data_IF_813733541798
#
_entry.id   IF_813733541798
#
_cell.length_a   1.000
_cell.length_b   1.000
_cell.length_c   1.000
_cell.angle_alpha   90.00
_cell.angle_beta   90.00
_cell.angle_gamma   90.00
#
_symmetry.space_group_name_H-M   'P 1'
#
loop_
_entity.id
_entity.type
_entity.pdbx_description
1 polymer ?
#
# COMPACT_ATOMS: atom_id res chain seq x y z
N UNK A 1 5.17 2.54 -9.76
CA UNK A 1 4.32 1.37 -10.27
C UNK A 1 4.23 0.37 -9.29
N UNK A 2 5.18 -0.06 -8.83
CA UNK A 2 5.04 -1.14 -7.37
C UNK A 2 4.62 -0.69 -6.49
N UNK A 3 5.01 0.42 -5.92
CA UNK A 3 4.71 0.57 -4.41
C UNK A 3 2.98 0.52 -4.07
N UNK A 4 2.52 1.62 -5.25
CA UNK A 4 0.85 1.72 -5.95
C UNK A 4 0.28 0.29 -5.74
N UNK A 5 0.98 -0.69 -6.52
CA UNK A 5 0.03 -1.88 -7.01
C UNK A 5 0.11 -2.27 -5.50
N UNK A 6 1.18 -2.54 -4.41
CA UNK A 6 1.13 -3.43 -3.38
C UNK A 6 -0.02 -2.72 -2.50
N UNK A 7 0.13 -1.25 -2.18
CA UNK A 7 -0.84 -0.75 -1.53
C UNK A 7 -2.13 -1.21 -1.38
N UNK A 8 -2.32 -0.75 -3.07
CA UNK A 8 -3.97 -0.96 -3.67
C UNK A 8 -3.89 -2.72 -3.38
N UNK A 9 -3.45 -3.70 -3.87
CA UNK A 9 -3.41 -4.68 -3.40
C UNK A 9 -4.13 -5.27 -1.80
N UNK A 10 -3.28 -4.59 -1.23
CA UNK A 10 -2.93 -4.90 0.07
C UNK A 10 -4.52 -4.14 1.07
N UNK A 11 -4.48 -3.00 0.55
CA UNK A 11 -5.56 -2.37 1.25
C UNK A 11 -7.25 -3.08 0.70
N UNK A 12 -7.13 -3.95 -0.87
CA UNK A 12 -8.05 -4.77 -1.12
C UNK A 12 -8.74 -6.08 -0.13
N UNK A 13 -7.56 -6.65 -0.03
CA UNK A 13 -7.29 -7.67 0.79
C UNK A 13 -7.44 -7.82 2.29
N UNK A 14 -7.10 -6.51 3.00
CA UNK A 14 -7.26 -6.63 4.50
C UNK A 14 -8.34 -6.63 4.92
N UNK A 15 -9.81 -5.64 4.17
CA UNK A 15 -11.01 -6.02 4.98
C UNK A 15 -11.31 -7.64 4.68
N UNK A 16 -10.95 -8.48 3.64
CA UNK A 16 -11.38 -10.26 3.73
C UNK A 16 -11.32 -10.66 4.93
N UNK A 17 -9.41 -10.15 5.34
CA UNK A 17 -9.36 -11.18 6.77
C UNK A 17 -9.69 -10.48 8.09
N UNK A 18 -10.01 -9.19 8.26
CA UNK A 18 -10.75 -8.64 9.00
C UNK A 18 -12.01 -8.58 9.18
N UNK A 19 -13.03 -9.63 7.98
CA UNK A 19 -14.49 -9.03 8.21
C UNK A 19 -15.04 -7.82 8.05
N UNK A 20 -14.16 -6.91 7.72
CA UNK A 20 -14.65 -5.37 7.53
C UNK A 20 -15.50 -4.74 6.27
N UNK A 21 -15.83 -3.51 5.96
CA UNK A 21 -16.25 -3.00 5.18
C UNK A 21 -14.42 -2.60 4.18
N UNK A 22 -14.05 -2.32 3.07
CA UNK A 22 -13.20 -1.41 2.50
C UNK A 22 -12.88 -0.24 3.21
N UNK A 23 -14.32 0.41 3.26
CA UNK A 23 -13.80 1.98 4.05
C UNK A 23 -13.92 2.25 5.07
N UNK A 24 -13.50 0.79 5.66
CA UNK A 24 -13.13 1.16 7.38
C UNK A 24 -11.93 0.81 7.65
N UNK A 25 -10.96 0.78 6.19
CA UNK A 25 -9.38 0.96 6.23
C UNK A 25 -9.33 1.85 5.35
N UNK A 26 -8.02 3.27 5.25
CA UNK A 26 -7.93 3.87 4.44
C UNK A 26 -6.36 3.39 4.57
N UNK A 27 -5.54 3.58 3.38
CA UNK A 27 -4.53 3.54 2.38
C UNK A 27 -3.40 4.66 2.01
N UNK A 28 -2.42 5.06 2.62
CA UNK A 28 -1.61 5.97 1.98
C UNK A 28 -0.20 5.49 1.93
N UNK A 29 0.30 5.79 0.64
CA UNK A 29 1.78 6.05 0.39
C UNK A 29 2.33 7.30 0.64
N UNK A 30 3.44 7.01 1.42
CA UNK A 30 4.78 8.30 1.46
C UNK A 30 5.75 7.79 1.89
N UNK A 31 6.52 8.63 3.02
CA UNK A 31 7.85 8.21 2.97
C UNK A 31 7.57 8.12 5.13
N UNK A 32 9.18 8.03 5.50
CA UNK A 32 9.15 7.55 6.76
C UNK A 32 9.86 9.39 7.36
N UNK A 33 9.80 10.42 6.20
CA UNK A 33 10.39 11.25 6.70
C UNK A 33 9.11 12.54 7.10
N UNK A 34 9.33 13.21 8.74
CA UNK A 34 8.65 13.85 9.45
C UNK A 34 7.90 15.07 8.51
N UNK A 35 6.70 15.63 8.76
CA UNK A 35 6.44 16.87 7.92
C UNK A 35 6.75 17.70 8.90
N UNK A 36 7.38 19.05 8.72
CA UNK A 36 7.85 20.34 9.33
C UNK A 36 6.79 20.73 10.58
N UNK A 37 6.16 20.70 11.09
CA UNK A 37 5.20 22.09 12.41
C UNK A 37 5.02 23.05 11.09
N UNK A 38 3.20 23.05 10.83
CA UNK A 38 2.48 24.26 10.45
C UNK A 38 2.65 24.00 9.02
N UNK A 39 3.39 23.31 8.48
CA UNK A 39 3.41 23.21 6.96
C UNK A 39 2.48 22.08 6.69
N UNK A 40 1.74 22.30 5.53
CA UNK A 40 1.03 21.94 4.91
C UNK A 40 1.58 21.20 3.69
N UNK A 41 1.32 19.58 3.99
CA UNK A 41 1.51 18.47 3.41
C UNK A 41 0.70 18.65 1.72
N UNK A 42 1.03 19.09 0.48
CA UNK A 42 0.67 19.11 -0.76
C UNK A 42 1.39 18.47 -1.26
N UNK A 43 0.97 18.16 -2.88
CA UNK A 43 1.62 17.67 -3.71
C UNK A 43 2.98 17.84 -3.72
N UNK A 44 3.21 19.54 -3.74
CA UNK A 44 4.25 20.36 -4.61
C UNK A 44 5.22 20.43 -3.47
N UNK A 45 4.72 20.45 -1.88
CA UNK A 45 5.53 20.84 -0.85
C UNK A 45 6.18 19.35 -0.76
N UNK A 46 5.21 17.97 -0.88
CA UNK A 46 5.93 16.87 -0.34
C UNK A 46 7.15 16.51 -2.01
N UNK A 47 6.45 16.74 -3.01
CA UNK A 47 7.68 16.71 -4.13
C UNK A 47 9.15 17.35 -3.33
N UNK A 48 8.75 18.39 -3.54
CA UNK A 48 10.37 19.48 -2.79
C UNK A 48 11.04 18.67 -1.67
N UNK A 49 10.58 18.19 -0.66
CA UNK A 49 10.96 17.44 0.28
C UNK A 49 11.46 16.25 0.07
N UNK A 50 10.98 15.42 -0.92
CA UNK A 50 11.28 13.79 -1.65
C UNK A 50 12.53 14.70 -2.33
N UNK A 51 12.85 15.26 -3.29
CA UNK A 51 13.49 15.66 -4.16
C UNK A 51 15.05 16.11 -3.05
N UNK A 52 15.17 16.81 -1.88
CA UNK A 52 15.81 17.21 -0.96
C UNK A 52 16.58 16.78 -0.02
N UNK A 53 15.38 15.42 0.04
CA UNK A 53 15.82 14.10 1.28
C UNK A 53 17.04 13.35 1.03
N UNK A 54 18.00 12.96 1.41
CA UNK A 54 19.37 12.73 1.57
C UNK A 54 18.73 11.13 1.59
N UNK A 55 17.93 10.72 2.35
CA UNK A 55 17.13 9.07 2.61
C UNK A 55 15.70 9.35 2.28
N UNK A 56 15.53 8.26 1.35
CA UNK A 56 13.85 8.07 0.85
C UNK A 56 13.48 6.51 1.29
N UNK A 57 12.53 6.66 2.08
CA UNK A 57 11.93 5.22 2.89
C UNK A 57 10.80 5.27 2.72
N UNK A 58 10.55 4.70 1.45
CA UNK A 58 9.12 4.03 1.08
C UNK A 58 8.53 3.82 2.21
N UNK A 59 7.10 4.08 2.38
CA UNK A 59 6.46 3.62 3.53
C UNK A 59 4.79 3.70 3.12
N UNK A 60 4.25 2.51 3.39
CA UNK A 60 2.59 2.15 3.35
C UNK A 60 2.09 1.93 4.15
N UNK A 61 1.08 3.29 4.49
CA UNK A 61 0.07 2.95 5.44
C UNK A 61 -0.80 2.42 5.31
N UNK A 62 -1.69 1.85 6.13
CA UNK A 62 -2.78 1.21 6.19
C UNK A 62 -3.33 1.06 7.42
N UNK A 63 -4.40 2.05 7.87
CA UNK A 63 -4.78 2.84 9.23
C UNK A 63 -6.24 2.77 9.34
N UNK A 64 -6.93 2.69 10.33
CA UNK A 64 -8.37 2.99 10.60
C UNK A 64 -8.87 4.14 9.95
N UNK A 65 -10.35 4.00 9.01
CA UNK A 65 -10.86 5.47 8.44
C UNK A 65 -11.85 6.12 9.46
N UNK A 66 -11.71 5.39 11.54
CA UNK A 66 -12.58 5.69 12.06
C UNK A 66 -12.20 6.39 13.16
N UNK A 67 -12.58 7.67 13.44
CA UNK A 67 -11.90 8.80 13.82
C UNK A 67 -11.77 7.52 15.79
N UNK A 68 -10.55 8.06 16.20
CA UNK A 68 -10.05 7.84 17.48
C UNK A 68 -9.55 6.15 17.02
N UNK A 69 -9.74 5.39 16.21
CA UNK A 69 -9.35 4.28 16.02
C UNK A 69 -10.49 3.03 16.91
N UNK A 70 -10.23 2.39 16.17
CA UNK A 70 -10.93 0.87 16.44
C UNK A 70 -10.63 -0.44 16.66
N UNK A 71 -9.53 -0.28 16.17
CA UNK A 71 -8.31 -1.49 16.13
C UNK A 71 -8.23 -2.35 15.23
N UNK A 72 -8.93 -1.99 13.56
CA UNK A 72 -8.61 -2.54 12.66
C UNK A 72 -7.17 -3.18 12.11
N UNK A 73 -6.17 -1.83 12.31
CA UNK A 73 -4.87 -1.49 12.11
C UNK A 73 -4.32 -2.06 12.97
N UNK A 74 -4.32 -2.27 14.23
CA UNK A 74 -3.55 -3.01 14.92
C UNK A 74 -4.02 -4.55 15.22
N UNK A 75 -5.46 -4.81 14.56
CA UNK A 75 -5.64 -6.51 14.62
C UNK A 75 -4.63 -6.75 13.13
N UNK A 76 -4.41 -6.02 12.45
CA UNK A 76 -3.86 -6.62 10.70
C UNK A 76 -2.22 -6.26 10.76
N UNK A 77 -2.20 -5.64 11.69
CA UNK A 77 -0.29 -5.68 12.08
C UNK A 77 -0.17 -7.36 12.37
N UNK A 78 -1.12 -7.68 13.59
CA UNK A 78 -0.72 -8.73 13.60
C UNK A 78 -0.62 -10.42 12.64
N UNK A 79 -1.70 -10.19 11.78
CA UNK A 79 -1.34 -10.56 10.56
C UNK A 79 -0.67 -10.43 9.35
N UNK A 80 -0.05 -9.66 9.36
CA UNK A 80 0.44 -9.16 8.45
C UNK A 80 1.22 -10.16 7.48
N UNK A 81 1.74 -10.77 7.93
CA UNK A 81 2.62 -11.96 7.41
C UNK A 81 1.64 -12.69 6.61
N UNK A 82 0.67 -12.81 6.92
CA UNK A 82 -0.38 -13.34 6.04
C UNK A 82 -1.04 -12.83 5.25
N UNK A 83 -0.86 -11.78 5.12
CA UNK A 83 -1.79 -10.66 4.09
C UNK A 83 -0.63 -10.67 3.20
N UNK A 84 0.33 -10.05 3.27
CA UNK A 84 1.82 -10.50 2.53
C UNK A 84 1.64 -11.75 1.97
N UNK A 85 1.83 -12.79 2.34
CA UNK A 85 1.63 -13.80 1.84
C UNK A 85 0.45 -14.31 0.50
N UNK A 86 -0.44 -14.20 0.88
CA UNK A 86 -1.74 -13.77 0.76
C UNK A 86 -1.77 -12.70 -0.92
N UNK A 87 -1.24 -11.57 -0.68
CA UNK A 87 -0.88 -10.74 -1.82
C UNK A 87 0.08 -11.33 -2.85
N UNK A 88 1.14 -11.70 -2.01
CA UNK A 88 1.91 -12.80 -3.29
C UNK A 88 1.11 -13.89 -4.26
N UNK A 89 0.38 -14.69 -3.65
CA UNK A 89 -0.72 -15.75 -3.95
C UNK A 89 -1.36 -15.09 -5.18
N UNK A 90 -2.22 -13.95 -4.76
CA UNK A 90 -2.57 -13.49 -5.22
C UNK A 90 -2.51 -12.94 -7.00
N UNK A 91 -1.36 -12.55 -6.88
CA UNK A 91 -0.62 -12.40 -8.12
C UNK A 91 -0.24 -13.55 -8.89
N UNK A 92 0.11 -14.71 -8.24
CA UNK A 92 0.75 -15.69 -9.23
C UNK A 92 -0.58 -16.29 -9.94
N UNK A 93 -2.16 -15.94 -9.04
CA UNK A 93 -2.87 -16.73 -9.30
C UNK A 93 -3.71 -15.70 -10.37
N UNK A 94 -3.64 -14.91 -10.89
CA UNK A 94 -3.99 -13.68 -11.36
C UNK A 94 -4.10 -13.85 -13.09
N UNK A 95 -4.52 -13.70 -13.99
CA UNK A 95 -4.26 -13.84 -14.99
C UNK A 95 -3.91 -12.47 -16.24
N UNK A 96 -3.73 -11.70 -15.38
CA UNK A 96 -3.67 -10.25 -16.40
C UNK A 96 -1.97 -10.36 -16.50
N UNK A 97 -1.58 -9.71 -17.35
CA UNK A 97 0.48 -9.35 -17.53
C UNK A 97 0.50 -7.74 -16.84
N UNK A 98 0.08 -6.82 -17.04
CA UNK A 98 0.53 -5.55 -16.68
C UNK A 98 -0.26 -5.30 -14.60
N UNK A 99 -1.25 -5.51 -15.04
CA UNK A 99 -2.47 -5.57 -13.79
C UNK A 99 -3.74 -5.36 -14.41
N UNK A 100 -4.93 -5.45 -13.21
CA UNK A 100 -5.94 -5.29 -13.40
C UNK A 100 -6.56 -4.89 -11.86
N UNK A 101 -8.27 -4.14 -12.16
CA UNK A 101 -8.70 -4.00 -10.67
C UNK A 101 -8.80 -5.34 -9.65
N UNK A 102 -8.72 -6.75 -10.45
CA UNK A 102 -8.56 -7.62 -9.51
C UNK A 102 -7.74 -7.72 -8.75
N UNK A 103 -6.49 -7.69 -9.39
CA UNK A 103 -4.86 -7.75 -7.89
C UNK A 103 -4.71 -6.44 -7.99
N UNK A 104 -3.34 -5.73 -8.37
CA UNK A 104 -2.59 -4.57 -8.30
C UNK A 104 -3.35 -3.07 -8.79
N UNK A 105 -5.00 -3.15 -9.09
CA UNK A 105 -5.45 -2.01 -9.81
C UNK A 105 -5.34 -1.84 -11.48
N UNK A 106 -6.30 -0.82 -11.91
CA UNK A 106 -6.40 -0.26 -12.95
C UNK A 106 -4.55 0.12 -13.56
N UNK A 107 -4.29 -0.53 -15.18
CA UNK A 107 -3.25 -0.43 -15.15
C UNK A 107 -2.77 1.71 -15.88
N UNK A 108 -4.21 2.38 -15.79
CA UNK A 108 -3.66 3.56 -15.93
C UNK A 108 -3.45 4.60 -14.91
N UNK A 109 -3.81 3.63 -13.56
CA UNK A 109 -3.53 4.36 -12.36
C UNK A 109 -1.76 3.60 -11.39
N UNK A 110 -1.41 2.49 -11.64
CA UNK A 110 -0.50 2.04 -11.11
C UNK A 110 0.37 1.66 -11.86
N UNK A 111 0.38 1.83 -13.36
CA UNK A 111 1.45 2.34 -14.45
C UNK A 111 1.83 0.49 -15.10
N UNK A 112 2.27 0.57 -16.13
CA UNK A 112 2.72 -0.78 -16.73
C UNK A 112 3.46 -1.80 -16.90
N UNK A 113 3.97 -1.51 -15.05
CA UNK A 113 5.11 -2.69 -14.52
C UNK A 113 4.67 -2.87 -13.47
N UNK A 114 3.30 -2.41 -12.59
CA UNK A 114 2.76 -2.76 -11.77
C UNK A 114 3.13 -4.30 -11.09
N UNK A 115 2.34 -4.85 -11.91
CA UNK A 115 2.30 -6.62 -11.41
C UNK A 115 3.68 -7.24 -11.01
N UNK A 116 4.60 -6.78 -11.99
CA UNK A 116 6.27 -7.19 -12.55
C UNK A 116 7.00 -7.08 -10.74
N UNK A 117 6.67 -5.32 -10.85
CA UNK A 117 7.45 -4.69 -9.39
C UNK A 117 6.77 -5.26 -8.03
N UNK A 118 5.77 -5.52 -8.18
CA UNK A 118 4.54 -5.68 -7.15
C UNK A 118 5.00 -6.71 -6.44
N UNK A 119 5.53 -7.98 -7.79
CA UNK A 119 5.56 -9.21 -7.01
C UNK A 119 7.36 -9.09 -6.89
N UNK A 120 7.99 -8.54 -7.15
CA UNK A 120 9.29 -8.67 -6.64
C UNK A 120 9.44 -7.96 -5.15
N UNK A 121 8.80 -6.67 -4.99
CA UNK A 121 8.56 -6.24 -3.83
C UNK A 121 8.04 -7.23 -2.69
N UNK A 122 6.66 -8.13 -2.63
CA UNK A 122 6.37 -8.97 -2.14
C UNK A 122 7.18 -10.15 -1.95
N UNK A 123 7.78 -10.51 -2.59
CA UNK A 123 8.48 -11.73 -2.51
C UNK A 123 9.89 -11.06 -1.45
N UNK A 124 10.80 -9.79 -1.21
CA UNK A 124 11.28 -9.82 -0.64
C UNK A 124 11.00 -8.93 0.24
N UNK A 125 9.45 -9.35 0.89
CA UNK A 125 8.93 -8.96 2.26
C UNK A 125 8.31 -9.95 2.57
N UNK A 126 8.49 -11.35 2.17
CA UNK A 126 8.15 -12.78 2.76
C UNK A 126 8.88 -13.48 2.23
N UNK A 127 10.13 -13.22 2.41
CA UNK A 127 11.57 -14.41 2.57
C UNK A 127 11.80 -13.55 3.90
#
# INVERSE_FOLDING_TARGET
DGLRAVTYLLHHLAPIFLLCDIRDLGSWLGDTTPAEPGTVATRESTKRRLLAAERFNPTIYLYDSHAGGIGLAERLFEILPDLLRRGLETLHACGCRVGCPSCVGPVNEVGRRAKATAQALLRALTD
#
